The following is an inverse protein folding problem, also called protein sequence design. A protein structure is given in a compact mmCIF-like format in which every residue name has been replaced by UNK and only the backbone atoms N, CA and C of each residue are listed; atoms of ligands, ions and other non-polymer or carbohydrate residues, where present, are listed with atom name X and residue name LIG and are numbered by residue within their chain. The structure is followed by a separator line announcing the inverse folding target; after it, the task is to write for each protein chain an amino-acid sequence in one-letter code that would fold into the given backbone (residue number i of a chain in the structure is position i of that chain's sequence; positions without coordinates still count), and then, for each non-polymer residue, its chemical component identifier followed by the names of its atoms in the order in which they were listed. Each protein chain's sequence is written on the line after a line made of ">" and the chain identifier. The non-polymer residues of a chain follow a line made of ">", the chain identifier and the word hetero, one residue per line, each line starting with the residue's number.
data_IF_256464131715
#
_entry.id   IF_256464131715
#
_cell.length_a   1.000
_cell.length_b   1.000
_cell.length_c   1.000
_cell.angle_alpha   90.00
_cell.angle_beta   90.00
_cell.angle_gamma   90.00
#
_symmetry.space_group_name_H-M   'P 1'
#
loop_
_entity.id
_entity.type
_entity.pdbx_description
1 polymer ?
#
# COMPACT_ATOMS: atom_id res chain seq x y z
N UNK A 1 -3.07 -1.95 14.66
CA UNK A 1 -2.63 -1.53 13.42
C UNK A 1 -1.61 -0.99 12.91
N UNK A 2 -1.15 -1.36 12.01
CA UNK A 2 0.47 -0.96 11.68
C UNK A 2 -0.01 -0.07 10.56
N UNK A 3 0.83 0.67 9.98
CA UNK A 3 1.16 1.96 8.83
C UNK A 3 1.95 2.47 8.36
N UNK A 4 2.12 1.88 6.94
CA UNK A 4 3.10 2.55 5.91
C UNK A 4 2.74 3.50 5.60
N UNK A 5 3.39 4.51 5.09
CA UNK A 5 3.50 5.83 4.28
C UNK A 5 4.41 5.84 3.28
N UNK A 6 4.05 6.08 2.29
CA UNK A 6 4.68 6.60 0.81
C UNK A 6 4.23 7.82 -0.10
N UNK A 7 5.27 8.23 -0.71
CA UNK A 7 4.86 9.56 -1.37
C UNK A 7 5.53 9.30 -3.18
N UNK A 8 4.76 9.55 -3.95
CA UNK A 8 5.04 9.42 -4.82
C UNK A 8 5.47 10.69 -5.66
N UNK A 9 7.04 10.68 -5.45
CA UNK A 9 7.80 11.66 -5.94
C UNK A 9 8.05 11.95 -7.28
N UNK A 10 7.50 10.95 -8.49
CA UNK A 10 7.70 11.03 -9.57
C UNK A 10 6.86 11.80 -10.34
N UNK A 11 7.28 12.27 -12.05
CA UNK A 11 6.59 13.21 -12.23
C UNK A 11 5.53 12.36 -13.22
N UNK A 12 4.49 11.17 -12.47
CA UNK A 12 3.57 10.25 -13.28
C UNK A 12 2.85 9.53 -12.08
N UNK A 13 1.76 8.90 -12.69
CA UNK A 13 1.13 8.02 -11.67
C UNK A 13 1.76 6.66 -11.71
N UNK A 14 1.81 5.82 -10.75
CA UNK A 14 2.81 4.37 -10.42
C UNK A 14 1.20 3.77 -10.00
N UNK A 15 1.50 2.75 -9.80
CA UNK A 15 0.29 1.08 -9.23
C UNK A 15 0.83 1.04 -8.24
N UNK A 16 -0.22 0.77 -6.95
CA UNK A 16 0.04 0.19 -5.88
C UNK A 16 -1.03 -0.81 -5.82
N UNK A 17 -0.15 -2.36 -5.61
CA UNK A 17 -0.74 -3.45 -5.53
C UNK A 17 -0.84 -3.82 -4.03
N UNK A 18 -1.66 -4.29 -3.09
CA UNK A 18 -1.48 -5.16 -2.30
C UNK A 18 -1.60 -6.44 -2.17
N UNK A 19 -0.74 -7.34 -2.01
CA UNK A 19 -0.88 -8.42 -1.67
C UNK A 19 -1.26 -9.47 -0.28
N UNK A 20 -2.13 -10.51 -0.25
CA UNK A 20 -2.73 -11.20 -1.83
C UNK A 20 -3.70 -11.16 -1.93
N UNK A 21 -4.67 -9.41 -1.60
CA UNK A 21 -5.92 -9.51 -2.72
C UNK A 21 -5.70 -9.10 -3.99
N UNK A 22 -5.01 -8.75 -4.28
CA UNK A 22 -4.35 -8.10 -5.82
C UNK A 22 -4.94 -6.95 -6.85
N UNK A 23 -6.02 -6.13 -5.36
CA UNK A 23 -6.34 -5.05 -5.56
C UNK A 23 -5.01 -4.03 -6.45
N UNK A 24 -5.43 -3.50 -7.46
CA UNK A 24 -4.64 -2.36 -8.14
C UNK A 24 -5.16 -1.36 -8.25
N UNK A 25 -4.07 -0.09 -7.34
CA UNK A 25 -4.66 1.48 -6.99
C UNK A 25 -3.79 2.60 -7.88
N UNK A 26 -4.32 2.98 -8.94
CA UNK A 26 -3.50 3.93 -9.27
C UNK A 26 -3.09 5.13 -8.60
N UNK A 27 -1.75 5.35 -7.84
CA UNK A 27 -1.85 6.56 -7.22
C UNK A 27 -0.93 7.97 -8.31
N UNK A 28 -1.47 8.91 -8.32
CA UNK A 28 -1.50 10.38 -8.94
C UNK A 28 0.07 10.70 -8.85
N UNK A 29 0.64 11.42 -9.34
CA UNK A 29 2.08 11.81 -9.43
C UNK A 29 2.34 12.74 -8.06
N UNK A 30 3.04 13.07 -7.19
CA UNK A 30 2.82 13.99 -5.90
C UNK A 30 2.41 13.47 -5.10
N UNK A 31 1.22 12.69 -5.33
CA UNK A 31 0.48 12.65 -4.16
C UNK A 31 1.55 11.29 -2.84
N UNK A 32 0.65 11.42 -1.65
CA UNK A 32 1.29 10.45 -0.91
C UNK A 32 -0.18 10.04 -0.38
N UNK A 33 0.19 8.40 0.12
CA UNK A 33 -0.56 7.15 0.59
C UNK A 33 -0.03 6.66 1.96
N UNK A 34 -1.03 6.21 2.26
CA UNK A 34 -0.66 5.30 3.64
C UNK A 34 -1.35 3.92 3.25
N UNK A 35 -0.90 2.55 3.55
CA UNK A 35 -1.74 1.41 4.29
C UNK A 35 -1.84 1.40 5.14
N UNK A 36 -3.05 0.93 5.87
CA UNK A 36 -2.88 0.67 7.34
C UNK A 36 -3.68 -1.19 7.27
N UNK A 37 -3.00 -1.43 7.87
CA UNK A 37 -3.62 -3.47 8.28
C UNK A 37 -3.25 -3.74 9.41
N UNK A 38 -4.02 -4.70 10.00
CA UNK A 38 -3.74 -5.56 10.86
C UNK A 38 -2.75 -6.52 11.02
N UNK A 39 -1.98 -6.57 11.51
CA UNK A 39 -0.99 -7.85 11.77
C UNK A 39 -0.92 -9.12 12.41
N UNK A 40 -0.58 -10.21 12.60
CA UNK A 40 -0.96 -11.32 13.08
C UNK A 40 -0.14 -10.77 14.65
N UNK A 41 -1.26 -11.48 15.43
CA UNK A 41 -1.16 -10.85 17.17
C UNK A 41 0.15 -11.74 17.64
N UNK A 42 0.40 -12.79 16.85
CA UNK A 42 1.39 -14.13 17.60
C UNK A 42 2.41 -14.37 17.18
N UNK A 43 2.74 -13.03 15.36
CA UNK A 43 4.17 -13.27 14.73
C UNK A 43 4.58 -11.94 14.48
N UNK A 44 5.89 -11.99 14.50
CA UNK A 44 6.32 -10.98 13.94
C UNK A 44 6.05 -10.75 12.38
N UNK A 45 5.85 -9.24 12.23
CA UNK A 45 5.21 -8.79 10.68
C UNK A 45 6.58 -8.66 9.72
N UNK A 46 6.23 -9.72 9.17
CA UNK A 46 7.27 -9.99 7.94
C UNK A 46 6.07 -9.44 6.26
N UNK A 47 5.95 -8.10 6.24
CA UNK A 47 5.41 -7.21 5.35
C UNK A 47 6.79 -6.96 4.32
N UNK A 48 6.70 -6.75 3.02
CA UNK A 48 7.26 -6.27 2.88
C UNK A 48 6.99 -5.42 1.34
N UNK A 49 7.67 -4.55 1.16
CA UNK A 49 7.76 -3.42 -0.16
C UNK A 49 8.42 -4.03 -1.24
N UNK A 50 7.63 -3.60 -2.68
CA UNK A 50 9.16 -3.99 -3.97
C UNK A 50 8.68 -2.63 -4.74
N UNK A 51 9.39 -2.17 -5.06
CA UNK A 51 9.26 -1.55 -6.75
C UNK A 51 9.53 -1.79 -7.59
N UNK A 52 8.90 -1.76 -8.93
CA UNK A 52 9.40 -2.31 -10.40
C UNK A 52 8.42 -2.11 -11.09
N UNK A 53 9.16 -1.01 -12.27
CA UNK A 53 8.50 -1.02 -13.53
C UNK A 53 7.04 0.27 -12.75
N UNK A 54 7.61 0.88 -12.17
CA UNK A 54 6.28 2.01 -12.05
C UNK A 54 4.90 1.18 -10.81
N UNK A 55 5.47 0.06 -10.48
CA UNK A 55 4.52 -0.28 -9.96
C UNK A 55 5.09 -0.55 -8.27
N UNK A 56 4.47 -0.07 -7.59
CA UNK A 56 4.48 -0.76 -5.99
C UNK A 56 4.23 -2.07 -5.40
N UNK A 57 4.19 -3.04 -5.46
CA UNK A 57 3.80 -4.37 -4.20
C UNK A 57 3.89 -4.22 -2.93
N UNK A 58 2.78 -4.17 -2.07
CA UNK A 58 3.03 -4.58 -0.78
C UNK A 58 2.43 -5.76 -0.54
N UNK A 59 2.92 -6.28 -0.12
CA UNK A 59 2.76 -7.88 0.73
C UNK A 59 2.44 -7.86 2.18
N UNK A 60 1.39 -7.90 2.59
CA UNK A 60 1.08 -8.29 4.16
C UNK A 60 0.29 -9.48 4.18
N UNK A 61 0.92 -10.21 5.53
CA UNK A 61 0.45 -11.57 6.30
C UNK A 61 -1.22 -10.59 6.84
N UNK A 62 -1.87 -9.99 6.16
CA UNK A 62 -2.86 -9.37 6.99
C UNK A 62 -4.22 -9.82 7.25
N UNK A 63 -5.08 -9.91 7.67
CA UNK A 63 -6.84 -10.39 7.42
C UNK A 63 -7.74 -8.86 7.10
N UNK A 64 -7.32 -7.85 6.97
CA UNK A 64 -7.67 -6.58 6.34
C UNK A 64 -6.39 -5.70 6.11
N UNK A 65 -6.92 -4.72 5.30
CA UNK A 65 -6.01 -3.55 4.62
C UNK A 65 -6.94 -2.28 4.21
N UNK A 66 -6.51 -1.19 4.67
CA UNK A 66 -6.83 0.00 4.12
C UNK A 66 -6.38 0.86 3.40
N UNK A 67 -6.48 0.95 2.92
CA UNK A 67 -5.91 2.63 1.74
C UNK A 67 -6.12 4.04 2.17
N UNK A 68 -5.21 5.01 2.25
CA UNK A 68 -5.63 6.22 1.51
C UNK A 68 -4.95 6.73 0.62
N UNK A 69 -5.36 7.78 0.08
CA UNK A 69 -4.50 8.78 -1.20
C UNK A 69 -5.07 9.82 -0.61
N UNK A 70 -3.68 10.67 -0.45
CA UNK A 70 -3.98 12.17 0.23
C UNK A 70 -5.34 12.19 1.36
N UNK A 71 -5.79 11.40 2.10
CA UNK A 71 -6.24 11.27 3.15
C UNK A 71 -7.66 11.13 2.58
N UNK A 72 -8.23 10.96 1.73
CA UNK A 72 -9.09 9.86 1.11
C UNK A 72 -9.28 8.29 0.51
N UNK A 73 -9.89 8.01 1.90
CA UNK A 73 -10.29 6.18 1.79
C UNK A 73 -10.26 5.97 0.34
N UNK A 74 -9.64 4.81 0.02
CA UNK A 74 -9.76 4.10 -1.55
C UNK A 74 -10.29 2.64 -1.46
N UNK A 75 -11.83 2.66 -2.11
CA UNK A 75 -12.54 1.55 -2.02
C UNK A 75 -11.28 0.14 -2.10
N UNK A 76 -11.19 -0.39 -1.01
CA UNK A 76 -10.54 -1.72 -0.92
C UNK A 76 -11.37 -2.89 -1.08
#
# INVERSE_FOLDING_TARGET
>A
MVTVRFSNETDRAIEFMVEPWGAVEPIPAGARFAIHYSPHVDREDTSYVEYHARMIRFWVEGSDYEVDVDGEPVPT
#
